data_IF_888536158772
#
_entry.id   IF_888536158772
#
_cell.length_a   1.000
_cell.length_b   1.000
_cell.length_c   1.000
_cell.angle_alpha   90.00
_cell.angle_beta   90.00
_cell.angle_gamma   90.00
#
_symmetry.space_group_name_H-M   'P 1'
#
loop_
_entity.id
_entity.type
_entity.pdbx_description
1 polymer ?
#
# COMPACT_ATOMS: atom_id res chain seq x y z
N UNK A 1 -4.09 0.38 -3.41
CA UNK A 1 -4.66 0.48 -2.10
C UNK A 1 -4.90 -1.26 -1.86
N UNK A 2 -4.57 -2.05 -0.54
CA UNK A 2 -4.60 -3.22 -0.19
C UNK A 2 -5.93 -3.51 0.76
N UNK A 3 -6.59 -4.59 0.34
CA UNK A 3 -7.10 -5.42 1.09
C UNK A 3 -6.54 -6.31 1.97
N UNK A 4 -6.64 -6.90 3.06
CA UNK A 4 -6.23 -8.07 3.84
C UNK A 4 -7.26 -9.10 3.89
N UNK A 5 -6.19 -10.04 4.07
CA UNK A 5 -6.70 -11.55 4.07
C UNK A 5 -5.76 -12.40 5.02
N UNK A 6 -6.88 -13.24 5.44
CA UNK A 6 -6.00 -14.01 6.93
C UNK A 6 -5.00 -15.25 5.88
N UNK A 7 -4.16 -15.21 6.57
CA UNK A 7 -3.24 -16.73 6.11
C UNK A 7 -3.44 -18.19 6.26
N UNK A 8 -4.21 -18.32 7.51
CA UNK A 8 -5.07 -19.63 7.27
C UNK A 8 -5.92 -19.65 6.47
N UNK A 9 -6.85 -18.77 5.75
CA UNK A 9 -7.21 -19.01 4.34
C UNK A 9 -6.53 -19.36 3.49
N UNK A 10 -5.65 -19.11 3.26
CA UNK A 10 -4.61 -19.98 1.61
C UNK A 10 -3.89 -21.18 2.76
N UNK A 11 -3.91 -21.26 3.96
CA UNK A 11 -3.47 -23.05 4.04
C UNK A 11 -4.39 -23.61 4.07
N UNK A 12 -5.91 -23.26 4.36
CA UNK A 12 -7.11 -23.67 4.51
C UNK A 12 -7.03 -23.98 2.74
N UNK A 13 -7.71 -23.37 1.98
CA UNK A 13 -7.94 -23.13 0.36
C UNK A 13 -7.01 -22.21 -0.36
N UNK A 14 -5.63 -23.16 -1.20
CA UNK A 14 -4.34 -22.62 -1.43
C UNK A 14 -5.22 -21.87 -3.02
N UNK A 15 -6.51 -22.45 -3.75
CA UNK A 15 -7.09 -21.98 -4.72
C UNK A 15 -6.97 -20.58 -4.60
N UNK A 16 -7.84 -20.15 -3.34
CA UNK A 16 -8.01 -18.91 -2.90
C UNK A 16 -6.34 -17.81 -3.34
N UNK A 17 -5.50 -17.89 -3.62
CA UNK A 17 -4.15 -17.51 -3.75
C UNK A 17 -4.70 -17.04 -5.38
N UNK A 18 -5.03 -17.98 -5.99
CA UNK A 18 -5.24 -18.08 -7.89
C UNK A 18 -6.80 -16.90 -8.04
N UNK A 19 -7.51 -16.42 -6.91
CA UNK A 19 -8.34 -15.51 -7.28
C UNK A 19 -8.42 -13.97 -7.31
N UNK A 20 -9.16 -13.34 -8.15
CA UNK A 20 -8.49 -11.79 -8.84
C UNK A 20 -8.16 -10.98 -7.62
N UNK A 21 -7.59 -10.11 -7.42
CA UNK A 21 -7.62 -8.99 -6.38
C UNK A 21 -8.70 -8.22 -6.60
N UNK A 22 -9.18 -7.64 -5.85
CA UNK A 22 -10.00 -6.53 -5.16
C UNK A 22 -10.26 -6.19 -6.29
N UNK A 23 -11.64 -5.76 -6.78
CA UNK A 23 -12.64 -4.91 -7.71
C UNK A 23 -11.82 -3.46 -7.94
N UNK A 24 -11.18 -3.56 -9.15
CA UNK A 24 -10.45 -2.24 -10.04
C UNK A 24 -9.33 -2.39 -9.84
N UNK A 25 -8.73 -1.22 -10.59
CA UNK A 25 -7.03 -1.48 -10.74
C UNK A 25 -6.37 -0.79 -9.73
N UNK A 26 -5.59 -1.09 -9.72
CA UNK A 26 -3.98 -0.43 -8.77
C UNK A 26 -4.65 -1.19 -7.21
N UNK A 27 -5.01 -2.47 -7.08
CA UNK A 27 -5.46 -3.10 -5.73
C UNK A 27 -4.86 -4.29 -5.81
N UNK A 28 -4.87 -4.31 -4.53
CA UNK A 28 -4.10 -5.54 -4.23
C UNK A 28 -4.75 -6.39 -2.65
N UNK A 29 -3.97 -7.45 -2.22
CA UNK A 29 -4.30 -8.21 -1.00
C UNK A 29 -2.97 -8.04 -0.18
N UNK A 30 -3.18 -7.95 1.28
CA UNK A 30 -1.83 -7.93 2.06
C UNK A 30 -2.70 -9.51 3.14
N UNK A 31 -1.46 -10.14 3.22
CA UNK A 31 -1.78 -11.62 3.73
C UNK A 31 -1.24 -11.08 5.03
N UNK A 32 -2.51 -11.48 6.26
CA UNK A 32 -2.06 -11.59 7.53
C UNK A 32 -2.14 -12.59 8.34
N UNK A 33 -0.71 -12.43 9.09
CA UNK A 33 -0.56 -14.09 9.92
C UNK A 33 -1.31 -13.70 11.33
N UNK A 34 -2.38 -14.44 11.57
CA UNK A 34 -3.23 -14.40 12.95
C UNK A 34 -2.39 -14.81 14.02
N UNK A 35 -2.93 -14.98 15.22
CA UNK A 35 -2.07 -15.45 16.21
C UNK A 35 -2.82 -16.83 16.42
N UNK A 36 -3.76 -17.41 15.65
CA UNK A 36 -4.16 -18.73 15.50
C UNK A 36 -3.17 -19.50 14.85
N UNK A 37 -1.96 -19.17 13.84
CA UNK A 37 -1.44 -19.43 12.66
C UNK A 37 -0.04 -19.41 13.43
N UNK A 38 0.32 -19.23 14.64
CA UNK A 38 1.74 -19.44 15.27
C UNK A 38 1.88 -20.80 15.49
N UNK A 39 2.84 -21.80 14.71
CA UNK A 39 2.94 -22.95 15.18
C UNK A 39 4.19 -22.61 16.12
N UNK A 40 4.64 -23.39 16.89
CA UNK A 40 5.53 -23.74 17.73
C UNK A 40 6.48 -24.84 17.41
N UNK A 41 7.80 -24.95 18.24
CA UNK A 41 8.97 -25.87 18.02
C UNK A 41 8.51 -26.69 19.39
N UNK A 42 9.63 -27.66 19.34
CA UNK A 42 9.83 -28.65 20.84
C UNK A 42 8.66 -28.46 21.55
N UNK A 43 8.14 -29.19 21.56
CA UNK A 43 6.42 -29.28 22.39
C UNK A 43 5.98 -28.09 22.50
N UNK A 44 6.00 -27.05 22.16
CA UNK A 44 5.20 -25.98 22.56
C UNK A 44 6.30 -24.47 22.98
N UNK A 45 7.52 -24.90 23.19
CA UNK A 45 8.22 -24.16 23.95
C UNK A 45 8.76 -23.08 23.25
N UNK A 46 9.01 -23.33 22.01
CA UNK A 46 9.80 -21.94 21.30
C UNK A 46 8.65 -21.63 19.96
N UNK A 47 8.63 -20.36 19.36
CA UNK A 47 7.62 -19.78 18.04
C UNK A 47 8.78 -20.39 17.10
N UNK A 48 7.76 -21.31 16.02
CA UNK A 48 8.45 -21.81 14.90
C UNK A 48 8.25 -20.96 14.06
N UNK A 49 9.32 -19.95 13.67
CA UNK A 49 9.84 -18.57 12.50
C UNK A 49 9.48 -19.04 11.61
N UNK A 50 9.77 -20.25 11.04
CA UNK A 50 10.52 -20.68 9.50
C UNK A 50 8.91 -20.54 8.52
N UNK A 51 9.07 -19.77 7.66
CA UNK A 51 8.22 -19.98 6.35
C UNK A 51 8.28 -20.54 5.80
N UNK A 52 7.26 -21.94 5.55
CA UNK A 52 7.24 -23.11 4.56
C UNK A 52 6.54 -22.84 3.18
N UNK A 53 5.73 -22.23 3.47
CA UNK A 53 5.05 -22.19 2.15
C UNK A 53 4.55 -20.56 1.23
N UNK A 54 3.94 -20.30 0.45
CA UNK A 54 3.33 -18.79 -0.04
C UNK A 54 1.79 -19.27 -0.02
N UNK A 55 1.30 -17.89 0.29
CA UNK A 55 2.52 -16.13 0.13
C UNK A 55 2.45 -15.69 1.56
N UNK A 56 3.77 -15.24 1.14
CA UNK A 56 4.35 -14.93 2.57
C UNK A 56 3.32 -13.89 3.52
N UNK A 57 3.69 -13.64 4.45
CA UNK A 57 2.52 -12.33 5.48
C UNK A 57 3.31 -11.23 5.55
N UNK A 58 2.64 -10.31 5.41
CA UNK A 58 3.08 -8.51 5.30
C UNK A 58 2.87 -8.25 6.84
N UNK A 59 2.31 -8.81 7.46
CA UNK A 59 2.76 -8.17 8.81
C UNK A 59 3.81 -8.67 10.15
N UNK A 60 4.77 -9.32 9.39
CA UNK A 60 5.78 -9.92 9.86
C UNK A 60 7.00 -9.34 8.91
N UNK A 61 7.83 -9.41 9.44
CA UNK A 61 9.42 -8.89 8.73
C UNK A 61 9.86 -10.21 8.16
N UNK A 62 10.20 -10.56 7.06
CA UNK A 62 10.65 -11.96 6.46
C UNK A 62 12.80 -11.75 6.75
N UNK A 63 13.22 -12.51 7.59
CA UNK A 63 14.23 -12.53 7.20
C UNK A 63 15.27 -13.80 6.26
N UNK A 64 15.19 -12.98 4.95
CA UNK A 64 15.85 -14.21 4.08
C UNK A 64 17.28 -14.66 4.50
N UNK A 65 17.76 -15.92 4.39
CA UNK A 65 18.89 -16.14 4.60
C UNK A 65 19.50 -17.29 4.07
N UNK A 66 20.39 -17.31 3.50
CA UNK A 66 21.21 -18.76 2.74
C UNK A 66 22.56 -18.21 3.12
N UNK A 67 23.51 -19.77 3.19
CA UNK A 67 24.68 -20.12 3.67
C UNK A 67 25.45 -20.73 2.52
N UNK A 68 26.17 -19.97 2.44
CA UNK A 68 27.70 -20.84 1.14
C UNK A 68 28.35 -21.35 1.87
N UNK A 69 28.74 -22.68 1.49
CA UNK A 69 30.06 -23.13 2.06
C UNK A 69 31.29 -23.24 1.10
N UNK A 70 32.21 -22.99 1.55
CA UNK A 70 33.28 -22.84 0.48
C UNK A 70 34.34 -23.80 1.21
N UNK A 71 34.52 -25.07 0.90
CA UNK A 71 35.88 -25.80 1.46
C UNK A 71 35.37 -26.17 3.25
N UNK A 72 36.52 -25.67 4.15
CA UNK A 72 36.14 -25.85 5.68
C UNK A 72 35.05 -24.45 6.21
N UNK A 73 35.40 -23.30 5.42
CA UNK A 73 34.26 -22.24 6.04
C UNK A 73 32.95 -21.80 5.50
N UNK A 74 32.28 -21.55 6.54
CA UNK A 74 31.01 -21.17 5.78
C UNK A 74 30.32 -19.75 6.26
N UNK A 75 29.95 -19.43 5.20
CA UNK A 75 29.24 -17.92 4.88
C UNK A 75 27.76 -17.55 5.10
N UNK A 76 26.79 -17.00 5.95
CA UNK A 76 25.63 -16.88 5.82
C UNK A 76 25.47 -15.79 5.69
N UNK A 77 24.74 -15.54 4.89
CA UNK A 77 24.50 -14.08 4.28
C UNK A 77 22.73 -13.83 4.41
N UNK A 78 22.16 -12.88 5.09
CA UNK A 78 20.54 -12.20 5.49
C UNK A 78 20.29 -11.36 5.28
N UNK A 79 19.31 -11.03 5.12
CA UNK A 79 18.45 -9.66 4.62
C UNK A 79 17.15 -9.71 5.55
N UNK A 80 16.76 -9.00 5.77
CA UNK A 80 15.45 -8.26 6.73
C UNK A 80 14.48 -7.57 5.73
N UNK A 81 13.53 -8.31 4.88
CA UNK A 81 13.00 -7.77 3.96
C UNK A 81 11.23 -7.96 4.76
N UNK A 82 10.49 -7.00 3.83
CA UNK A 82 8.85 -7.07 3.99
C UNK A 82 8.41 -7.13 2.08
N UNK A 83 8.06 -8.40 2.09
CA UNK A 83 7.73 -8.85 0.45
C UNK A 83 6.22 -7.96 0.24
N UNK A 84 6.41 -6.93 -0.49
CA UNK A 84 4.69 -6.22 -0.42
C UNK A 84 4.10 -6.73 -2.01
N UNK A 85 3.01 -7.35 -2.09
CA UNK A 85 2.49 -7.83 -3.09
C UNK A 85 2.56 -6.81 -4.15
N UNK A 86 2.64 -7.36 -5.49
CA UNK A 86 2.66 -6.03 -6.78
C UNK A 86 1.11 -6.12 -7.02
N UNK A 87 0.12 -4.89 -6.91
CA UNK A 87 -0.64 -4.75 -7.10
C UNK A 87 -1.83 -5.49 -8.52
N UNK A 88 -2.99 -5.53 -9.03
CA UNK A 88 -3.14 -5.98 -9.66
C UNK A 88 -2.91 -7.34 -10.87
N UNK A 89 -2.48 -7.87 -9.43
CA UNK A 89 -2.01 -9.11 -9.59
C UNK A 89 -2.57 -10.13 -8.57
N UNK A 90 -3.02 -11.58 -9.22
CA UNK A 90 -3.32 -12.13 -8.21
C UNK A 90 -2.12 -12.81 -7.22
N UNK A 91 -2.34 -13.25 -6.11
CA UNK A 91 -1.17 -13.53 -4.88
C UNK A 91 -0.59 -14.92 -5.52
N UNK A 92 -1.11 -15.77 -5.83
CA UNK A 92 -0.62 -16.98 -6.71
C UNK A 92 0.39 -16.17 -7.64
N UNK A 93 0.84 -15.16 -8.11
CA UNK A 93 1.63 -14.83 -8.98
C UNK A 93 3.08 -14.66 -8.58
N UNK A 94 2.98 -14.40 -6.59
CA UNK A 94 4.01 -14.35 -6.28
C UNK A 94 5.15 -13.59 -6.60
N UNK A 95 4.65 -12.52 -7.09
CA UNK A 95 5.08 -11.34 -7.25
C UNK A 95 5.00 -10.22 -5.99
N UNK A 96 6.42 -9.57 -6.03
CA UNK A 96 6.42 -8.65 -4.50
C UNK A 96 7.49 -7.66 -5.29
N UNK A 97 7.14 -6.77 -4.16
CA UNK A 97 8.49 -5.36 -4.08
C UNK A 97 9.22 -6.19 -2.65
N UNK A 98 10.55 -6.27 -3.37
CA UNK A 98 11.50 -6.59 -1.90
C UNK A 98 12.02 -5.20 -0.67
N UNK A 99 11.33 -5.02 0.52
CA UNK A 99 11.62 -3.74 0.66
C UNK A 99 12.56 -4.04 2.26
N UNK A 100 13.38 -3.42 2.22
CA UNK A 100 14.72 -3.45 3.10
C UNK A 100 14.30 -2.73 4.14
N UNK A 101 14.07 -3.51 5.51
CA UNK A 101 13.65 -3.07 6.91
C UNK A 101 14.69 -2.70 7.96
N UNK A 102 16.17 -3.05 7.69
CA UNK A 102 16.99 -2.53 8.46
C UNK A 102 18.31 -2.26 8.16
N UNK A 103 19.22 -1.76 9.18
CA UNK A 103 20.51 -1.17 8.61
C UNK A 103 20.52 0.15 7.31
N UNK A 104 21.24 0.45 6.94
CA UNK A 104 21.66 1.77 6.48
C UNK A 104 20.61 2.23 5.19
N UNK A 105 20.18 0.88 4.21
CA UNK A 105 19.17 0.95 3.40
C UNK A 105 17.87 0.74 3.80
N UNK A 106 17.61 0.71 4.69
CA UNK A 106 16.25 0.40 5.41
C UNK A 106 15.11 1.50 4.39
N UNK A 107 14.24 1.08 4.20
CA UNK A 107 12.91 1.72 3.27
C UNK A 107 13.08 2.03 1.67
N UNK A 108 14.86 0.95 1.31
CA UNK A 108 14.73 1.47 0.16
C UNK A 108 14.31 -0.45 -0.15
N UNK A 109 13.70 0.11 -1.95
CA UNK A 109 13.19 -1.27 -2.88
C UNK A 109 14.60 -1.98 -3.40
N UNK A 110 14.71 -3.27 -3.08
CA UNK A 110 15.81 -4.45 -3.82
C UNK A 110 15.53 -4.05 -5.26
N UNK A 111 16.26 -3.51 -6.53
CA UNK A 111 16.27 -3.74 -7.76
C UNK A 111 17.02 -5.17 -8.64
N UNK A 112 16.72 -6.00 -9.12
CA UNK A 112 17.43 -6.98 -10.35
C UNK A 112 18.56 -5.53 -11.34
N UNK A 113 19.23 -6.61 -11.50
CA UNK A 113 20.67 -5.93 -12.05
C UNK A 113 20.57 -5.80 -13.74
N UNK A 114 20.50 -5.48 -14.55
CA UNK A 114 20.89 -5.55 -15.96
C UNK A 114 21.83 -6.63 -16.39
N UNK A 115 21.82 -6.66 -17.59
CA UNK A 115 23.33 -7.16 -18.68
C UNK A 115 24.30 -6.28 -18.58
N UNK A 116 23.87 -4.67 -18.56
CA UNK A 116 24.74 -3.56 -18.34
C UNK A 116 25.43 -3.26 -17.43
N UNK A 117 24.71 -3.99 -16.33
CA UNK A 117 25.82 -4.25 -15.36
C UNK A 117 26.52 -5.32 -15.21
N UNK A 118 26.45 -5.89 -15.88
CA UNK A 118 27.38 -7.06 -14.90
C UNK A 118 28.90 -6.48 -15.10
N UNK A 119 29.88 -7.03 -14.28
CA UNK A 119 31.57 -6.77 -14.11
C UNK A 119 31.68 -8.00 -15.06
N UNK A 120 32.87 -7.62 -16.06
CA UNK A 120 34.19 -8.44 -15.89
C UNK A 120 34.83 -8.83 -15.23
N UNK A 121 34.83 -10.44 -14.65
CA UNK A 121 35.86 -10.65 -13.43
C UNK A 121 36.26 -12.01 -13.96
N UNK A 122 37.56 -12.03 -14.26
CA UNK A 122 38.38 -13.36 -14.20
C UNK A 122 38.29 -14.41 -15.41
N UNK A 123 37.77 -13.72 -16.53
CA UNK A 123 37.72 -14.61 -17.94
C UNK A 123 35.91 -15.19 -17.67
N UNK A 124 34.92 -14.45 -16.82
CA UNK A 124 33.72 -14.77 -16.47
C UNK A 124 32.95 -13.39 -16.27
N UNK A 125 31.62 -13.38 -16.78
CA UNK A 125 30.46 -12.62 -16.55
C UNK A 125 29.87 -12.96 -15.13
N UNK A 126 30.57 -11.93 -14.34
CA UNK A 126 29.57 -11.81 -12.84
C UNK A 126 28.76 -10.66 -12.77
N UNK A 127 27.34 -11.32 -12.23
CA UNK A 127 26.68 -10.13 -11.79
C UNK A 127 26.71 -9.50 -11.03
N UNK A 128 26.81 -8.09 -11.03
CA UNK A 128 27.29 -7.15 -10.42
C UNK A 128 25.86 -6.75 -9.80
N UNK A 129 25.60 -6.94 -8.28
CA UNK A 129 24.35 -6.00 -7.90
C UNK A 129 24.27 -4.58 -8.06
N UNK A 130 23.03 -4.24 -8.45
CA UNK A 130 22.25 -3.15 -8.28
C UNK A 130 22.29 -2.30 -6.52
N UNK A 131 22.55 -1.71 -6.29
CA UNK A 131 22.39 -0.97 -4.81
C UNK A 131 20.79 -0.87 -5.10
N UNK A 132 19.90 -1.12 -3.73
CA UNK A 132 18.50 -0.84 -3.31
C UNK A 132 18.18 0.60 -3.38
N UNK A 133 17.31 0.74 -4.42
CA UNK A 133 16.76 2.35 -5.14
C UNK A 133 15.29 2.66 -4.27
N UNK A 134 15.16 4.23 -3.79
CA UNK A 134 13.63 4.44 -3.37
C UNK A 134 12.53 3.41 -4.86
N UNK A 135 11.25 3.75 -3.70
CA UNK A 135 10.51 2.94 -4.98
C UNK A 135 10.20 3.97 -5.93
N UNK A 136 10.03 3.27 -7.36
CA UNK A 136 9.18 3.69 -8.27
C UNK A 136 8.08 2.80 -8.94
N UNK A 137 7.33 3.04 -9.30
CA UNK A 137 6.04 2.34 -9.83
C UNK A 137 6.44 2.46 -11.08
N UNK A 138 7.41 2.85 -11.80
CA UNK A 138 7.34 2.65 -13.28
C UNK A 138 8.46 1.69 -13.76
N UNK A 139 9.32 0.95 -12.19
CA UNK A 139 10.32 0.39 -12.33
C UNK A 139 10.24 -0.90 -12.42
N UNK A 140 9.62 -1.63 -13.29
CA UNK A 140 9.68 -3.06 -13.44
C UNK A 140 10.71 -3.90 -12.93
N UNK A 141 11.85 -3.63 -12.37
CA UNK A 141 13.32 -4.20 -12.18
C UNK A 141 13.36 -4.43 -10.37
N UNK A 142 12.55 -3.39 -9.92
CA UNK A 142 11.76 -3.46 -8.63
C UNK A 142 10.87 -4.97 -8.30
N UNK A 143 10.48 -5.41 -9.69
CA UNK A 143 9.55 -6.59 -9.32
C UNK A 143 10.21 -8.05 -9.27
N UNK A 144 9.69 -8.75 -8.49
CA UNK A 144 10.28 -9.94 -8.22
C UNK A 144 9.39 -10.96 -7.94
N UNK A 145 9.68 -12.06 -8.88
CA UNK A 145 9.17 -13.35 -8.72
C UNK A 145 9.49 -14.40 -7.51
N UNK A 146 8.61 -14.89 -6.64
CA UNK A 146 8.91 -15.77 -5.57
C UNK A 146 9.27 -16.86 -5.90
N UNK A 147 9.94 -18.01 -6.27
CA UNK A 147 9.54 -19.53 -6.26
C UNK A 147 9.90 -20.55 -5.68
N UNK A 148 8.67 -21.20 -4.94
CA UNK A 148 8.99 -21.97 -4.04
C UNK A 148 9.29 -23.47 -4.77
N UNK A 149 10.76 -23.78 -4.83
CA UNK A 149 11.34 -24.76 -4.66
C UNK A 149 11.26 -26.65 -4.44
N UNK A 150 10.84 -25.90 -2.83
CA UNK A 150 10.33 -27.17 -2.34
C UNK A 150 9.72 -26.28 -1.19
N UNK A 151 8.74 -27.65 -0.05
CA UNK A 151 8.73 -26.55 1.04
C UNK A 151 10.14 -25.75 2.00
N UNK A 152 9.38 -24.85 2.40
CA UNK A 152 10.69 -24.09 2.72
C UNK A 152 11.99 -23.54 2.41
N UNK A 153 12.16 -23.78 1.34
CA UNK A 153 13.39 -23.57 0.39
C UNK A 153 13.17 -22.67 -1.00
N UNK A 154 13.35 -21.89 -0.95
CA UNK A 154 13.05 -20.49 -2.32
C UNK A 154 13.87 -20.21 -2.68
N UNK A 155 13.70 -19.51 -4.01
CA UNK A 155 14.35 -18.75 -5.13
C UNK A 155 13.73 -17.43 -5.31
N UNK A 156 14.38 -16.45 -6.05
CA UNK A 156 13.49 -15.80 -6.80
C UNK A 156 14.09 -15.31 -8.28
N UNK A 157 13.10 -14.90 -9.08
CA UNK A 157 13.07 -14.84 -10.62
C UNK A 157 12.91 -13.33 -10.46
N UNK A 158 13.53 -12.52 -11.79
CA UNK A 158 13.27 -10.74 -12.37
C UNK A 158 11.97 -11.11 -12.85
N UNK A 159 10.99 -10.24 -12.82
CA UNK A 159 9.99 -10.12 -13.71
C UNK A 159 10.21 -9.58 -14.97
N UNK A 160 11.27 -8.76 -15.06
CA UNK A 160 11.74 -8.44 -16.21
C UNK A 160 12.45 -9.36 -17.19
N UNK A 161 12.62 -9.57 -18.50
CA UNK A 161 13.28 -10.97 -18.97
C UNK A 161 15.05 -10.94 -19.20
N UNK A 162 15.05 -9.66 -19.11
CA UNK A 162 16.71 -9.04 -19.26
C UNK A 162 17.46 -8.42 -18.13
N UNK A 163 16.72 -9.27 -16.97
CA UNK A 163 16.96 -8.63 -15.81
C UNK A 163 17.06 -9.83 -14.22
N UNK A 164 18.16 -9.69 -13.27
CA UNK A 164 18.62 -10.77 -12.75
C UNK A 164 18.79 -10.03 -11.19
N UNK A 165 18.08 -11.21 -10.10
CA UNK A 165 17.51 -10.80 -9.09
C UNK A 165 18.93 -10.33 -8.38
N UNK A 166 18.87 -9.65 -6.73
CA UNK A 166 20.34 -9.32 -6.19
C UNK A 166 20.54 -11.01 -5.53
N UNK A 167 21.98 -10.75 -5.59
CA UNK A 167 23.09 -12.12 -5.07
C UNK A 167 21.70 -12.73 -3.99
N UNK A 168 21.40 -12.34 -3.00
CA UNK A 168 21.09 -12.67 -1.81
C UNK A 168 19.35 -13.03 -2.15
N UNK A 169 18.59 -13.03 -3.57
CA UNK A 169 17.52 -13.50 -3.77
C UNK A 169 17.54 -14.68 -5.12
N UNK A 170 18.81 -14.26 -5.95
CA UNK A 170 18.79 -15.47 -6.66
C UNK A 170 19.71 -16.44 -6.86
N UNK A 171 19.76 -16.95 -5.35
CA UNK A 171 20.80 -18.27 -4.48
C UNK A 171 19.68 -18.90 -4.82
N UNK A 172 19.76 -20.17 -4.75
CA UNK A 172 19.16 -21.32 -4.86
C UNK A 172 18.87 -21.77 -3.18
N UNK A 173 17.59 -21.89 -2.74
CA UNK A 173 17.64 -22.70 -1.58
C UNK A 173 17.10 -21.99 -0.76
N UNK A 174 17.35 -20.44 -0.30
CA UNK A 174 17.30 -19.80 0.11
C UNK A 174 16.08 -20.49 1.61
N UNK A 175 16.20 -19.68 2.93
CA UNK A 175 14.84 -20.07 3.99
C UNK A 175 14.16 -18.74 4.53
N UNK A 176 13.77 -18.82 4.71
CA UNK A 176 12.91 -17.60 5.12
C UNK A 176 11.89 -17.69 6.70
N UNK A 177 12.68 -16.69 7.61
CA UNK A 177 12.19 -16.70 9.24
C UNK A 177 11.49 -15.28 9.08
N UNK A 178 10.11 -15.58 9.63
CA UNK A 178 9.07 -14.69 9.95
C UNK A 178 9.10 -14.30 11.40
N UNK A 179 9.57 -12.57 11.19
CA UNK A 179 9.43 -12.23 13.23
C UNK A 179 8.13 -11.65 13.85
N UNK A 180 7.66 -11.44 14.08
CA UNK A 180 6.70 -10.43 15.11
C UNK A 180 7.36 -9.45 15.33
N UNK A 181 6.95 -7.96 14.51
CA UNK A 181 7.66 -6.32 15.16
C UNK A 181 6.41 -5.69 15.97
N UNK A 182 6.99 -5.34 16.63
CA UNK A 182 5.78 -4.23 17.65
C UNK A 182 5.66 -3.04 17.16
N UNK A 183 6.25 -2.53 15.92
CA UNK A 183 6.20 -1.32 15.02
C UNK A 183 5.23 -1.71 14.15
N UNK A 184 4.45 -2.41 13.55
CA UNK A 184 3.63 -2.88 12.78
C UNK A 184 2.71 -3.92 13.42
N UNK A 185 1.24 -3.75 12.91
CA UNK A 185 0.31 -4.76 13.38
C UNK A 185 -1.01 -4.37 12.56
N UNK A 186 -1.19 -5.40 11.41
CA UNK A 186 -2.55 -4.96 10.71
C UNK A 186 -3.78 -5.89 10.79
N UNK A 187 -4.30 -4.71 11.20
CA UNK A 187 -5.64 -5.45 11.47
C UNK A 187 -6.37 -5.71 10.02
N UNK A 188 -7.70 -6.11 10.37
CA UNK A 188 -8.73 -6.16 9.36
C UNK A 188 -9.42 -5.41 8.61
N UNK A 189 -9.38 -5.36 7.09
CA UNK A 189 -9.33 -4.26 5.97
C UNK A 189 -10.05 -4.61 4.80
N UNK A 190 -11.18 -4.88 5.08
CA UNK A 190 -12.22 -6.03 4.05
C UNK A 190 -12.12 -5.28 2.83
N UNK A 191 -11.71 -3.66 2.48
CA UNK A 191 -11.90 -2.81 1.52
C UNK A 191 -13.25 -1.89 1.36
N UNK A 192 -13.45 -1.93 0.27
CA UNK A 192 -15.75 -1.10 0.77
C UNK A 192 -16.45 -2.53 1.22
N UNK A 193 -17.27 -1.40 2.50
CA UNK A 193 -18.50 -2.33 2.79
C UNK A 193 -19.37 -1.69 1.87
N UNK A 194 -20.47 -3.02 1.46
CA UNK A 194 -21.32 -3.29 0.40
C UNK A 194 -22.24 -2.89 1.36
N UNK A 195 -22.36 -3.39 2.50
CA UNK A 195 -23.70 -3.27 3.44
C UNK A 195 -23.39 -2.04 4.29
N UNK A 196 -22.65 -1.53 4.73
CA UNK A 196 -22.47 0.08 5.25
C UNK A 196 -23.25 0.84 3.89
N UNK A 197 -22.68 0.72 3.08
CA UNK A 197 -22.84 1.70 2.03
C UNK A 197 -24.32 1.78 1.85
N UNK A 198 -24.81 0.55 1.50
CA UNK A 198 -26.19 0.17 1.16
C UNK A 198 -27.46 1.14 2.15
N UNK A 199 -26.68 0.48 3.97
CA UNK A 199 -27.34 0.82 5.02
C UNK A 199 -27.51 2.45 5.05
N UNK A 200 -26.67 3.30 4.52
CA UNK A 200 -26.49 4.95 4.52
C UNK A 200 -27.51 5.28 3.83
N UNK A 201 -27.16 4.61 2.23
CA UNK A 201 -27.86 5.09 1.13
C UNK A 201 -29.43 5.31 1.61
N UNK A 202 -30.11 3.93 2.32
CA UNK A 202 -31.05 3.96 2.90
C UNK A 202 -31.60 4.92 4.32
N UNK A 203 -30.91 5.44 5.08
CA UNK A 203 -30.92 6.30 5.94
C UNK A 203 -30.59 7.51 5.86
N UNK A 204 -30.40 8.04 4.33
CA UNK A 204 -30.73 9.34 4.09
C UNK A 204 -31.93 10.23 3.93
N UNK A 205 -32.83 9.61 4.79
CA UNK A 205 -33.93 10.15 5.20
C UNK A 205 -34.46 10.97 6.23
N UNK A 206 -33.06 12.08 6.36
CA UNK A 206 -34.00 13.15 7.38
C UNK A 206 -32.88 13.63 8.64
N UNK A 207 -31.53 12.61 8.68
CA UNK A 207 -30.96 13.00 9.96
C UNK A 207 -29.06 13.20 9.33
N UNK A 208 -29.16 14.76 10.26
CA UNK A 208 -27.48 14.73 10.24
C UNK A 208 -26.97 13.14 10.97
N UNK A 209 -25.74 12.10 9.98
CA UNK A 209 -25.13 11.36 10.62
C UNK A 209 -23.81 11.97 11.21
N UNK A 210 -22.98 11.40 12.15
CA UNK A 210 -21.87 11.32 12.50
C UNK A 210 -21.07 10.39 11.11
N UNK A 211 -19.80 10.98 11.03
CA UNK A 211 -18.98 10.59 9.83
C UNK A 211 -18.70 8.96 10.50
N UNK A 212 -19.03 8.50 9.83
CA UNK A 212 -18.76 7.09 9.26
C UNK A 212 -18.19 6.26 8.19
N UNK A 213 -16.78 4.94 8.46
CA UNK A 213 -16.56 4.38 7.79
C UNK A 213 -16.93 3.30 7.19
N UNK A 214 -16.86 3.33 5.55
CA UNK A 214 -17.81 2.70 4.89
C UNK A 214 -16.67 1.89 3.79
N UNK A 215 -15.24 2.33 4.57
CA UNK A 215 -14.48 1.08 3.57
C UNK A 215 -12.91 1.74 3.95
N UNK A 216 -11.99 0.49 4.23
CA UNK A 216 -10.82 0.87 5.18
C UNK A 216 -10.14 -0.64 4.23
N UNK A 217 -8.59 -0.23 3.94
CA UNK A 217 -7.85 -0.45 3.40
C UNK A 217 -6.31 -0.14 3.94
N UNK A 218 -5.07 -0.86 3.55
CA UNK A 218 -3.61 -0.26 3.66
C UNK A 218 -3.00 -0.08 2.70
N UNK A 219 -2.45 0.74 2.84
CA UNK A 219 -1.34 1.42 2.38
C UNK A 219 0.26 1.52 2.17
N UNK A 220 1.24 0.50 1.56
CA UNK A 220 2.82 0.30 2.24
C UNK A 220 3.46 2.09 2.16
N UNK A 221 3.93 2.08 2.88
CA UNK A 221 4.67 4.06 3.22
C UNK A 221 4.98 4.54 2.23
N UNK A 222 5.89 3.59 0.77
CA UNK A 222 5.86 4.38 -0.37
C UNK A 222 5.43 4.36 -1.07
N UNK A 223 3.77 4.43 -1.22
CA UNK A 223 2.86 5.02 -2.01
C UNK A 223 2.36 6.25 -1.35
N UNK A 224 3.19 6.89 -0.50
CA UNK A 224 3.37 7.93 0.29
C UNK A 224 4.46 8.80 0.16
N UNK A 225 4.52 9.85 -0.55
CA UNK A 225 5.64 10.93 -0.59
C UNK A 225 6.20 11.91 0.93
N UNK A 226 6.41 12.03 2.01
CA UNK A 226 6.25 12.81 2.68
C UNK A 226 7.82 13.78 2.35
N UNK A 227 7.57 14.71 1.83
CA UNK A 227 9.04 15.65 1.14
C UNK A 227 9.68 16.13 1.97
N UNK A 228 11.04 15.68 2.02
CA UNK A 228 11.74 16.42 3.08
C UNK A 228 12.14 15.46 4.24
N UNK A 229 11.57 14.20 3.82
CA UNK A 229 11.78 12.70 4.50
C UNK A 229 12.03 11.64 4.08
N UNK A 230 13.47 11.48 4.66
CA UNK A 230 14.24 10.04 4.12
C UNK A 230 13.20 9.11 4.39
N UNK A 231 13.10 7.89 3.41
CA UNK A 231 12.87 6.32 2.76
C UNK A 231 12.92 5.82 4.26
N UNK A 232 13.64 5.88 4.74
CA UNK A 232 14.03 5.14 5.97
C UNK A 232 13.76 5.60 7.62
N UNK A 233 13.79 6.65 7.63
CA UNK A 233 12.65 7.37 8.66
C UNK A 233 11.04 7.96 8.45
N UNK A 234 10.83 7.89 7.38
CA UNK A 234 9.31 7.60 6.80
C UNK A 234 8.91 6.47 7.65
N UNK A 235 9.54 4.92 6.89
CA UNK A 235 9.59 3.61 7.06
C UNK A 235 9.48 3.46 8.97
N UNK A 236 10.26 4.10 9.40
CA UNK A 236 10.42 4.35 10.84
C UNK A 236 9.16 4.61 11.92
N UNK A 237 8.61 5.97 11.54
CA UNK A 237 7.24 6.12 11.57
C UNK A 237 5.84 5.40 11.46
N UNK A 238 5.66 4.99 9.87
CA UNK A 238 5.21 3.66 9.81
C UNK A 238 5.24 3.05 8.62
N UNK A 239 5.35 1.76 8.78
CA UNK A 239 5.89 1.00 7.28
C UNK A 239 4.36 0.59 6.12
N UNK A 240 2.82 0.89 7.15
CA UNK A 240 1.77 0.91 6.36
C UNK A 240 1.03 2.18 6.80
N UNK A 241 0.28 2.74 5.87
CA UNK A 241 -0.75 3.94 6.39
C UNK A 241 -2.42 2.68 6.55
N UNK A 242 -2.96 3.40 7.04
CA UNK A 242 -4.34 2.79 7.39
C UNK A 242 -4.94 3.68 5.97
N UNK A 243 -6.33 3.48 5.22
CA UNK A 243 -6.80 4.42 4.55
C UNK A 243 -8.47 3.94 4.57
N UNK A 244 -9.25 4.99 5.23
CA UNK A 244 -10.09 4.38 5.38
C UNK A 244 -11.15 5.61 4.37
N UNK A 245 -12.42 5.30 4.21
CA UNK A 245 -13.55 6.13 3.64
C UNK A 245 -13.98 6.33 4.27
N UNK A 246 -14.43 7.56 5.03
CA UNK A 246 -15.57 7.55 5.70
C UNK A 246 -16.86 8.42 4.72
N UNK A 247 -17.88 8.35 5.33
CA UNK A 247 -19.19 8.69 4.33
C UNK A 247 -19.82 10.26 5.73
N UNK A 248 -20.30 11.28 5.07
CA UNK A 248 -20.66 11.95 5.71
C UNK A 248 -21.84 13.16 5.29
N UNK A 249 -22.94 13.77 5.74
CA UNK A 249 -23.36 14.69 4.74
C UNK A 249 -23.29 16.02 5.20
N UNK A 250 -23.13 17.08 4.48
CA UNK A 250 -22.57 18.10 4.90
C UNK A 250 -23.77 19.54 4.74
N UNK A 251 -24.09 20.41 5.43
CA UNK A 251 -25.15 21.23 4.78
C UNK A 251 -24.61 22.04 4.13
N UNK A 252 -25.30 22.76 3.37
CA UNK A 252 -24.88 23.21 2.01
C UNK A 252 -25.77 25.23 2.25
N UNK A 253 -24.54 25.99 3.24
CA UNK A 253 -25.28 27.33 3.58
C UNK A 253 -25.37 28.30 2.61
N UNK A 254 -26.45 28.37 2.38
CA UNK A 254 -26.89 29.48 1.12
C UNK A 254 -26.31 31.14 0.98
N UNK A 255 -25.22 31.24 2.22
CA UNK A 255 -24.51 32.91 2.83
C UNK A 255 -23.32 32.66 2.36
N UNK A 256 -22.95 31.23 1.52
CA UNK A 256 -21.59 31.49 1.31
C UNK A 256 -20.85 32.62 0.52
N UNK A 257 -21.63 33.44 -0.24
CA UNK A 257 -21.03 34.22 -1.49
C UNK A 257 -20.60 33.80 -2.66
N UNK A 258 -20.10 32.40 -2.50
CA UNK A 258 -19.24 31.45 -3.50
C UNK A 258 -20.30 30.77 -4.62
N UNK A 259 -20.54 31.13 -5.76
CA UNK A 259 -21.62 30.85 -6.97
C UNK A 259 -20.81 29.26 -6.86
N UNK A 260 -19.64 28.58 -7.00
CA UNK A 260 -19.29 27.81 -7.06
C UNK A 260 -18.51 27.23 -5.91
N UNK A 261 -19.17 25.44 -5.80
CA UNK A 261 -18.39 25.01 -4.49
C UNK A 261 -17.57 24.12 -4.89
N UNK A 262 -16.23 23.79 -4.47
CA UNK A 262 -15.13 23.06 -5.16
C UNK A 262 -15.27 21.15 -4.90
N UNK A 263 -15.51 20.36 -6.05
CA UNK A 263 -16.01 19.29 -6.20
C UNK A 263 -14.77 18.40 -5.39
N UNK A 264 -13.68 18.87 -4.99
CA UNK A 264 -12.92 18.20 -4.69
C UNK A 264 -11.60 18.59 -3.46
N UNK A 265 -11.53 18.37 -2.08
CA UNK A 265 -10.74 19.13 -1.54
C UNK A 265 -9.01 18.46 -1.14
N UNK A 266 -8.45 18.62 -1.20
CA UNK A 266 -6.66 18.03 -0.57
C UNK A 266 -6.49 18.91 0.64
N UNK A 267 -6.54 17.86 2.08
CA UNK A 267 -6.04 18.12 3.42
C UNK A 267 -4.51 17.70 3.92
N UNK A 268 -3.70 18.47 4.15
CA UNK A 268 -2.87 17.75 4.70
C UNK A 268 -2.88 17.73 6.12
N UNK A 269 -2.67 16.68 6.96
CA UNK A 269 -2.73 16.64 8.42
C UNK A 269 -3.76 16.86 8.60
N UNK A 270 -4.28 16.48 7.57
CA UNK A 270 -6.36 16.57 7.65
C UNK A 270 -7.14 17.54 8.08
N UNK A 271 -6.47 18.42 8.24
CA UNK A 271 -7.38 20.27 8.19
C UNK A 271 -6.39 21.11 7.29
N UNK A 272 -5.14 20.83 7.59
CA UNK A 272 -4.39 22.50 6.17
C UNK A 272 -5.20 21.80 4.55
N UNK A 273 -5.56 23.05 4.03
CA UNK A 273 -6.10 22.71 2.49
C UNK A 273 -4.65 22.50 2.10
N UNK A 274 -4.61 22.11 1.22
CA UNK A 274 -3.38 21.63 0.30
C UNK A 274 -4.02 21.58 -1.31
N UNK A 275 -3.34 22.34 -2.65
CA UNK A 275 -3.42 22.71 -3.58
C UNK A 275 -2.80 21.23 -4.12
N UNK A 276 -3.03 20.85 -5.58
CA UNK A 276 -2.58 19.88 -6.22
C UNK A 276 -1.62 20.36 -7.21
N UNK A 277 -0.49 20.12 -7.05
CA UNK A 277 0.57 20.86 -7.81
C UNK A 277 0.26 20.69 -9.52
N UNK A 278 0.60 21.88 -10.11
CA UNK A 278 0.86 20.92 -11.73
C UNK A 278 1.57 20.09 -12.12
N UNK A 279 1.47 19.55 -13.23
CA UNK A 279 2.23 18.46 -13.26
C UNK A 279 3.19 18.93 -14.41
N UNK A 280 4.56 19.22 -13.28
CA UNK A 280 5.52 20.26 -13.49
C UNK A 280 6.45 18.96 -13.99
N UNK A 281 7.54 19.14 -15.01
CA UNK A 281 8.40 18.14 -15.76
C UNK A 281 9.71 17.65 -14.44
N UNK A 282 9.48 18.59 -13.13
CA UNK A 282 10.17 18.32 -12.35
C UNK A 282 10.15 17.02 -12.27
N UNK A 283 8.77 16.29 -11.84
CA UNK A 283 8.48 15.47 -10.87
C UNK A 283 7.78 14.63 -11.66
N UNK A 284 8.55 13.47 -12.57
CA UNK A 284 8.88 12.37 -12.90
C UNK A 284 9.13 11.30 -12.70
N UNK A 285 8.16 11.11 -11.58
CA UNK A 285 8.54 10.25 -10.27
C UNK A 285 7.13 9.26 -9.73
N UNK A 286 6.56 9.22 -10.93
CA UNK A 286 5.02 8.91 -10.52
C UNK A 286 4.31 8.82 -9.36
N UNK A 287 4.24 10.06 -8.86
CA UNK A 287 3.82 10.82 -7.64
C UNK A 287 2.43 12.21 -8.13
N UNK A 288 1.38 12.08 -7.53
CA UNK A 288 0.96 13.31 -7.64
C UNK A 288 0.79 13.92 -6.52
N UNK A 289 1.38 15.17 -6.49
CA UNK A 289 2.26 16.22 -5.42
C UNK A 289 0.90 17.39 -4.86
N UNK A 290 0.76 17.36 -3.55
CA UNK A 290 0.12 18.43 -2.91
C UNK A 290 0.90 19.42 -2.10
N UNK A 291 0.65 20.61 -1.78
CA UNK A 291 1.10 21.66 -1.14
C UNK A 291 0.13 22.30 -0.72
N UNK A 292 0.44 22.21 0.87
CA UNK A 292 -0.09 23.73 1.37
C UNK A 292 0.70 24.68 1.50
N UNK A 293 -0.23 26.32 1.04
CA UNK A 293 0.24 27.21 1.44
C UNK A 293 0.62 27.75 2.18
N UNK A 294 -0.29 27.47 3.22
CA UNK A 294 0.21 27.93 4.43
C UNK A 294 1.27 27.45 5.28
N UNK A 295 1.35 25.91 5.37
CA UNK A 295 2.64 25.53 6.03
C UNK A 295 3.84 25.20 4.96
N UNK A 296 3.85 25.21 3.74
CA UNK A 296 5.19 25.03 3.00
C UNK A 296 4.98 23.56 3.06
N UNK A 297 4.15 22.79 3.33
CA UNK A 297 4.70 21.27 3.53
C UNK A 297 4.15 20.50 2.42
N UNK A 298 4.60 19.94 1.57
CA UNK A 298 4.28 18.94 0.48
C UNK A 298 4.10 17.37 0.78
N UNK A 299 3.32 17.28 -0.15
CA UNK A 299 2.99 15.73 0.18
C UNK A 299 3.03 14.65 -1.22
N UNK A 300 3.54 14.03 -1.64
CA UNK A 300 3.01 13.01 -2.68
C UNK A 300 2.29 11.71 -2.78
N UNK A 301 1.55 11.51 -3.39
CA UNK A 301 0.82 10.50 -3.30
C UNK A 301 0.87 9.47 -4.69
N UNK A 302 1.46 8.97 -4.85
CA UNK A 302 1.74 7.39 -5.78
C UNK A 302 0.27 7.51 -6.93
N UNK A 303 0.54 8.03 -8.30
CA UNK A 303 -0.52 7.58 -9.37
C UNK A 303 -1.27 6.78 -9.02
N UNK A 304 -0.94 5.61 -8.80
CA UNK A 304 -1.51 3.95 -9.02
C UNK A 304 -2.48 4.22 -7.50
N UNK A 305 -2.23 4.95 -6.50
CA UNK A 305 -3.20 5.45 -5.11
C UNK A 305 -4.16 6.12 -5.73
N UNK A 306 -3.40 6.87 -6.18
CA UNK A 306 -4.30 7.93 -6.50
C UNK A 306 -5.71 8.12 -7.47
N UNK A 307 -5.32 7.30 -8.46
CA UNK A 307 -5.51 6.62 -9.23
C UNK A 307 -7.31 5.49 -8.82
N UNK A 308 -6.82 4.46 -8.10
CA UNK A 308 -7.31 4.16 -7.32
C UNK A 308 -8.36 5.06 -6.21
N UNK A 309 -8.29 5.80 -5.23
CA UNK A 309 -9.44 6.60 -4.97
C UNK A 309 -10.34 7.17 -5.93
N UNK A 310 -9.74 7.59 -6.53
CA UNK A 310 -10.84 8.20 -7.85
C UNK A 310 -11.50 7.38 -8.68
N UNK A 311 -11.10 6.12 -8.58
CA UNK A 311 -12.28 5.18 -9.46
C UNK A 311 -13.23 4.52 -8.37
N UNK A 312 -13.09 4.30 -7.09
CA UNK A 312 -13.86 3.98 -6.12
C UNK A 312 -15.11 5.49 -6.30
N UNK A 313 -14.58 7.00 -6.04
CA UNK A 313 -15.84 7.49 -5.90
C UNK A 313 -16.21 7.64 -7.39
N UNK A 314 -15.45 7.82 -8.68
CA UNK A 314 -16.33 7.53 -10.38
C UNK A 314 -17.26 6.43 -10.03
N UNK A 315 -16.58 5.06 -9.25
CA UNK A 315 -18.03 4.37 -9.26
C UNK A 315 -19.14 4.40 -8.43
N UNK A 316 -18.54 5.56 -7.03
CA UNK A 316 -20.37 5.75 -6.51
C UNK A 316 -20.52 6.91 -6.99
N UNK A 317 -20.43 7.42 -8.34
CA UNK A 317 -21.49 8.38 -8.97
C UNK A 317 -21.02 9.62 -8.75
N UNK A 318 -19.58 10.03 -8.26
CA UNK A 318 -18.58 11.47 -8.28
C UNK A 318 -18.61 11.82 -9.60
N UNK A 319 -18.71 12.78 -9.84
CA UNK A 319 -18.38 13.67 -11.08
C UNK A 319 -17.34 14.99 -10.79
N UNK A 320 -16.58 15.03 -11.86
CA UNK A 320 -15.02 16.11 -11.44
C UNK A 320 -15.30 17.53 -11.60
N UNK A 321 -16.44 18.09 -11.13
CA UNK A 321 -17.07 19.44 -11.64
C UNK A 321 -17.37 20.42 -10.62
N UNK A 322 -17.57 21.38 -10.81
CA UNK A 322 -17.72 22.33 -9.45
C UNK A 322 -19.35 21.62 -9.12
N UNK A 323 -19.57 22.10 -7.98
CA UNK A 323 -21.52 22.51 -7.90
C UNK A 323 -21.82 23.56 -8.20
N UNK A 324 -22.70 24.02 -8.67
CA UNK A 324 -23.89 25.47 -8.41
C UNK A 324 -24.13 25.35 -6.92
N UNK A 325 -23.82 26.57 -6.25
CA UNK A 325 -23.93 26.13 -5.15
C UNK A 325 -25.57 26.59 -4.81
N UNK A 326 -26.24 27.30 -5.93
CA UNK A 326 -27.42 27.67 -6.11
C UNK A 326 -28.44 26.27 -6.20
N UNK A 327 -28.10 25.19 -6.69
CA UNK A 327 -28.84 24.43 -7.17
C UNK A 327 -28.73 22.78 -5.67
N UNK A 328 -28.32 23.75 -5.12
CA UNK A 328 -27.82 22.68 -3.17
C UNK A 328 -27.91 23.79 -2.70
N UNK A 329 -28.45 24.73 -2.40
CA UNK A 329 -28.67 25.81 -1.16
C UNK A 329 -30.06 25.29 -0.03
N UNK A 330 -29.39 25.32 0.82
CA UNK A 330 -30.73 24.79 1.95
C UNK A 330 -30.66 23.09 2.13
N UNK A 331 -29.81 22.11 0.97
CA UNK A 331 -29.53 20.62 1.35
C UNK A 331 -28.31 20.47 1.85
N UNK A 332 -28.51 19.28 2.35
CA UNK A 332 -27.12 18.52 2.66
C UNK A 332 -26.64 17.65 1.19
N UNK A 333 -24.90 17.81 1.05
CA UNK A 333 -24.69 16.71 0.07
C UNK A 333 -24.22 16.07 0.66
N UNK A 334 -23.62 14.46 -0.14
CA UNK A 334 -22.67 13.30 0.40
C UNK A 334 -21.37 14.22 0.46
N UNK A 335 -20.73 13.98 1.58
CA UNK A 335 -19.31 14.58 0.92
C UNK A 335 -18.45 12.68 1.73
N UNK A 336 -17.65 12.29 0.55
CA UNK A 336 -17.06 11.00 0.65
C UNK A 336 -15.55 11.45 1.16
N UNK A 337 -15.26 10.85 2.21
CA UNK A 337 -13.87 11.09 2.79
C UNK A 337 -12.71 10.42 2.66
N UNK A 338 -11.39 10.27 1.95
CA UNK A 338 -10.45 9.54 2.11
C UNK A 338 -9.68 9.92 3.50
N UNK A 339 -9.55 9.23 4.40
CA UNK A 339 -8.40 9.61 5.03
C UNK A 339 -7.52 8.68 5.64
N UNK A 340 -6.30 9.19 5.08
CA UNK A 340 -4.79 8.40 5.34
C UNK A 340 -3.94 8.54 6.50
N UNK A 341 -4.12 7.44 7.45
CA UNK A 341 -3.02 7.94 8.66
C UNK A 341 -2.40 6.85 9.23
N UNK A 342 -1.35 7.24 9.89
CA UNK A 342 0.01 6.12 10.09
C UNK A 342 -0.92 5.24 11.21
N UNK A 343 0.10 4.13 11.40
CA UNK A 343 -0.60 3.09 12.67
C UNK A 343 -0.69 3.69 13.90
N UNK A 344 0.09 4.89 13.63
CA UNK A 344 0.35 5.87 15.43
C UNK A 344 -1.33 6.05 15.84
N UNK A 345 -1.97 6.56 14.51
CA UNK A 345 -3.45 7.39 14.48
C UNK A 345 -3.41 8.56 13.78
N UNK A 346 -2.05 9.34 13.68
CA UNK A 346 -1.86 10.72 13.20
C UNK A 346 -2.36 10.39 11.73
N UNK A 347 -2.79 11.75 11.04
CA UNK A 347 -3.46 12.06 9.58
C UNK A 347 -2.49 12.52 9.51
N UNK A 348 -2.16 11.70 7.88
CA UNK A 348 -1.15 12.32 7.22
C UNK A 348 -1.57 13.21 5.92
N UNK A 349 -2.91 12.56 5.59
CA UNK A 349 -3.75 13.58 4.24
C UNK A 349 -5.08 12.87 4.50
N UNK A 350 -6.00 13.81 3.72
CA UNK A 350 -6.97 13.45 3.77
C UNK A 350 -7.79 13.98 2.10
N UNK A 351 -8.80 13.41 1.58
CA UNK A 351 -9.53 14.47 0.46
C UNK A 351 -10.66 13.73 0.85
N UNK A 352 -11.51 14.76 0.06
CA UNK A 352 -12.94 15.12 0.56
C UNK A 352 -13.46 15.25 -1.16
N UNK A 353 -14.11 14.20 -1.35
CA UNK A 353 -15.01 13.94 -2.77
C UNK A 353 -16.66 14.81 -2.27
N UNK A 354 -16.89 16.17 -3.28
CA UNK A 354 -18.26 16.03 -3.05
C UNK A 354 -19.10 15.65 -4.06
N UNK A 355 -20.41 15.01 -3.87
CA UNK A 355 -21.01 14.38 -4.58
C UNK A 355 -22.59 15.47 -4.87
N UNK A 356 -22.38 16.20 -5.79
CA UNK A 356 -23.73 17.01 -5.99
C UNK A 356 -24.44 16.59 -6.28
N UNK A 357 -25.00 15.47 -6.90
CA UNK A 357 -26.34 14.45 -7.55
C UNK A 357 -26.75 13.29 -6.73
N UNK A 358 -26.18 13.91 -5.19
CA UNK A 358 -26.76 13.17 -3.97
C UNK A 358 -26.97 14.38 -2.84
N UNK A 359 -28.20 14.61 -3.15
CA UNK A 359 -28.62 15.64 -1.91
C UNK A 359 -29.53 15.10 -1.09
N UNK A 360 -29.68 15.25 0.16
CA UNK A 360 -31.02 15.30 1.01
C UNK A 360 -32.20 15.95 0.35
N UNK A 361 -33.25 15.70 0.76
CA UNK A 361 -34.41 16.57 0.74
C UNK A 361 -33.94 17.96 1.67
N UNK A 362 -35.27 18.83 0.80
CA UNK A 362 -35.19 19.94 1.59
C UNK A 362 -35.44 20.05 3.07
N UNK A 363 -34.97 20.57 3.64
CA UNK A 363 -35.29 20.61 5.32
C UNK A 363 -35.99 22.35 5.10
N UNK A 364 -37.38 21.77 5.31
CA UNK A 364 -38.29 22.95 5.42
C UNK A 364 -38.43 23.68 6.45
#
# INVERSE_FOLDING_TARGET
MYATKPLSLFKAQPEAASGPPPEGRNSGYLVVKGAADEETRFFGLFPDRRVRDLPFPQDRVLKVRYTVRTGKQSRTHEEAVVFVPVPDQPLASNRYYAVITKGKRKGLVRACSREEDMATCCFYRCISDVEPRPFDPADVYQQIEIVQRRRGWFTARAVAADAFPSSILRHKYWEVYASKTKKFDLGEALGLDAAALRSRQLAADGAAFPAAAVGKWYSPFFLIKEAGVAPREQMERSMFYEVTLEQRWEPVCPDSGASKIAGKKALIGGVVEAEQEALNSRHGDGYVWFRAAATGQQLGVCTSMWERMRWEQHRGGWVDEEGDAGNVAGRSVLVERFVVKRLDGSVVMAFDFVHFNKVTAQQL
#
